data_IF_773982846572
#
_entry.id   IF_773982846572
#
_cell.length_a   1.000
_cell.length_b   1.000
_cell.length_c   1.000
_cell.angle_alpha   90.00
_cell.angle_beta   90.00
_cell.angle_gamma   90.00
#
_symmetry.space_group_name_H-M   'P 1'
#
loop_
_entity.id
_entity.type
_entity.pdbx_description
1 polymer ?
#
# COMPACT_ATOMS: atom_id res chain seq x y z
N UNK A 1 -34.65 -19.33 -20.94
CA UNK A 1 -34.48 -19.65 -22.66
C UNK A 1 -33.29 -18.48 -23.50
N UNK A 2 -32.17 -18.67 -23.27
CA UNK A 2 -31.35 -19.98 -23.67
C UNK A 2 -31.64 -19.99 -25.40
N UNK A 3 -30.86 -20.08 -26.01
CA UNK A 3 -29.75 -20.49 -27.26
C UNK A 3 -30.52 -19.55 -28.55
N UNK A 4 -29.74 -18.84 -29.18
CA UNK A 4 -29.07 -19.65 -30.65
C UNK A 4 -28.81 -18.55 -31.55
N UNK A 5 -26.99 -17.90 -31.37
CA UNK A 5 -27.45 -17.52 -32.70
C UNK A 5 -25.22 -17.41 -32.79
N UNK A 6 -25.09 -18.58 -33.63
CA UNK A 6 -23.82 -19.13 -34.40
C UNK A 6 -22.36 -18.38 -34.07
N UNK A 7 -21.35 -18.99 -33.48
CA UNK A 7 -20.68 -19.51 -34.12
C UNK A 7 -20.20 -19.45 -35.33
N UNK A 8 -19.03 -18.37 -35.80
CA UNK A 8 -17.98 -19.08 -36.99
C UNK A 8 -17.05 -17.69 -36.87
N UNK A 9 -16.33 -18.03 -36.36
CA UNK A 9 -14.68 -17.12 -36.51
C UNK A 9 -13.80 -17.88 -35.23
N UNK A 10 -13.05 -18.34 -35.91
CA UNK A 10 -12.16 -19.54 -35.81
C UNK A 10 -11.51 -19.18 -34.49
N UNK A 11 -11.29 -18.22 -33.19
CA UNK A 11 -10.50 -18.00 -31.95
C UNK A 11 -11.21 -18.74 -31.19
N UNK A 12 -10.38 -19.72 -30.96
CA UNK A 12 -9.65 -20.49 -29.71
C UNK A 12 -9.91 -19.88 -28.29
N UNK A 13 -10.80 -19.15 -27.73
CA UNK A 13 -10.78 -18.73 -26.85
C UNK A 13 -9.52 -19.95 -26.11
N UNK A 14 -8.24 -19.18 -25.27
CA UNK A 14 -7.71 -20.08 -24.88
C UNK A 14 -8.08 -19.85 -23.47
N UNK A 15 -8.90 -21.39 -22.91
CA UNK A 15 -9.48 -21.22 -21.11
C UNK A 15 -8.51 -20.10 -20.76
N UNK A 16 -8.78 -20.00 -20.00
CA UNK A 16 -7.85 -19.08 -18.05
C UNK A 16 -6.79 -20.63 -17.60
N UNK A 17 -6.62 -20.95 -18.15
CA UNK A 17 -5.49 -21.75 -17.46
C UNK A 17 -4.40 -21.30 -17.19
N UNK A 18 -4.44 -20.77 -16.04
CA UNK A 18 -3.65 -20.29 -14.68
C UNK A 18 -2.34 -20.63 -15.38
N UNK A 19 -1.92 -19.88 -15.92
CA UNK A 19 -0.03 -19.77 -16.32
C UNK A 19 0.40 -18.81 -15.29
N UNK A 20 0.26 -19.29 -14.10
CA UNK A 20 0.50 -18.63 -12.76
C UNK A 20 1.60 -19.18 -11.69
N UNK A 21 2.14 -20.20 -12.35
CA UNK A 21 2.94 -21.91 -11.51
C UNK A 21 4.42 -21.41 -11.56
N UNK A 22 4.91 -20.23 -12.47
CA UNK A 22 6.08 -19.97 -12.33
C UNK A 22 7.06 -18.88 -11.53
N UNK A 23 5.92 -17.82 -10.69
CA UNK A 23 6.46 -17.14 -10.06
C UNK A 23 6.51 -17.14 -8.51
N UNK A 24 6.19 -18.21 -8.12
CA UNK A 24 6.27 -18.14 -6.48
C UNK A 24 4.49 -18.07 -6.06
N UNK A 25 3.38 -17.85 -6.12
CA UNK A 25 2.48 -17.21 -6.10
C UNK A 25 1.29 -18.59 -6.07
N UNK A 26 0.95 -18.64 -4.86
CA UNK A 26 0.38 -20.07 -4.57
C UNK A 26 -1.11 -19.21 -3.76
N UNK A 27 -2.46 -20.34 -4.17
CA UNK A 27 -3.72 -19.68 -4.09
C UNK A 27 -3.88 -19.54 -2.00
N UNK A 28 -3.18 -20.48 -1.48
CA UNK A 28 -3.11 -20.36 0.10
C UNK A 28 -2.10 -18.60 0.00
N UNK A 29 -1.47 -18.22 -0.42
CA UNK A 29 -0.79 -17.12 0.18
C UNK A 29 -2.31 -15.82 -0.19
N UNK A 30 -2.55 -15.94 -1.75
CA UNK A 30 -3.69 -15.16 -1.62
C UNK A 30 -4.90 -15.31 -0.44
N UNK A 31 -5.24 -16.49 -0.20
CA UNK A 31 -6.48 -17.01 0.50
C UNK A 31 -5.70 -16.20 2.03
N UNK A 32 -4.37 -16.68 2.27
CA UNK A 32 -3.90 -15.44 3.74
C UNK A 32 -4.37 -13.93 3.54
N UNK A 33 -4.04 -13.74 2.50
CA UNK A 33 -4.19 -12.14 2.13
C UNK A 33 -5.41 -11.51 2.57
N UNK A 34 -6.55 -12.45 1.83
CA UNK A 34 -7.92 -12.11 1.96
C UNK A 34 -8.15 -12.28 3.79
N UNK A 35 -7.98 -13.50 3.91
CA UNK A 35 -7.78 -13.40 5.48
C UNK A 35 -7.95 -12.03 6.70
N UNK A 36 -6.56 -11.83 6.44
CA UNK A 36 -5.79 -10.38 6.88
C UNK A 36 -6.64 -9.78 6.61
N UNK A 37 -6.79 -9.07 5.50
CA UNK A 37 -7.80 -7.97 4.95
C UNK A 37 -9.06 -7.46 5.48
N UNK A 38 -9.70 -9.12 5.69
CA UNK A 38 -10.92 -9.00 6.58
C UNK A 38 -11.24 -8.94 7.95
N UNK A 39 -9.77 -9.25 8.51
CA UNK A 39 -9.37 -8.81 9.96
C UNK A 39 -9.00 -7.86 10.30
N UNK A 40 -8.62 -7.07 9.38
CA UNK A 40 -8.72 -5.43 9.54
C UNK A 40 -9.63 -4.59 9.46
N UNK A 41 -11.03 -5.28 8.94
CA UNK A 41 -12.44 -4.69 8.96
C UNK A 41 -12.94 -5.11 10.06
N UNK A 42 -11.93 -6.26 11.49
CA UNK A 42 -12.97 -6.36 12.24
C UNK A 42 -13.39 -5.09 13.27
N UNK A 43 -14.35 -5.82 14.46
CA UNK A 43 -14.58 -4.21 15.60
C UNK A 43 -13.48 -4.43 16.82
N UNK A 44 -12.77 -5.06 16.63
CA UNK A 44 -11.47 -5.12 17.45
C UNK A 44 -10.27 -4.65 17.44
N UNK A 45 -9.51 -3.40 17.97
CA UNK A 45 -8.71 -2.87 17.51
C UNK A 45 -7.39 -4.02 17.95
N UNK A 46 -7.09 -4.70 18.73
CA UNK A 46 -6.83 -6.15 18.58
C UNK A 46 -6.07 -6.84 17.68
N UNK A 47 -7.32 -7.33 16.77
CA UNK A 47 -7.50 -8.22 15.68
C UNK A 47 -6.67 -7.38 14.24
N UNK A 48 -7.46 -6.19 14.41
CA UNK A 48 -6.78 -4.70 13.55
C UNK A 48 -5.70 -5.38 13.53
N UNK A 49 -4.65 -4.35 14.67
CA UNK A 49 -3.36 -4.29 15.13
C UNK A 49 -2.23 -5.99 14.83
N UNK A 50 -3.35 -7.44 15.11
CA UNK A 50 -2.48 -8.43 14.40
C UNK A 50 -2.72 -8.57 13.06
N UNK A 51 -3.98 -8.09 12.58
CA UNK A 51 -3.48 -8.20 11.19
C UNK A 51 -2.51 -7.35 10.25
N UNK A 52 -2.46 -5.78 10.34
CA UNK A 52 -1.82 -4.76 9.97
C UNK A 52 -0.20 -5.35 10.07
N UNK A 53 0.11 -6.19 11.32
CA UNK A 53 1.80 -6.52 11.88
C UNK A 53 2.00 -7.70 11.32
N UNK A 54 0.82 -8.71 10.54
CA UNK A 54 1.09 -9.83 9.94
C UNK A 54 1.18 -9.09 8.45
N UNK A 55 0.29 -8.74 7.93
CA UNK A 55 0.96 -7.68 6.73
C UNK A 55 1.89 -7.00 6.52
N UNK A 56 2.60 -6.86 7.64
CA UNK A 56 3.47 -5.27 7.31
C UNK A 56 4.80 -6.75 7.15
N UNK A 57 4.94 -7.87 8.40
CA UNK A 57 5.49 -8.72 8.19
C UNK A 57 5.87 -9.54 6.68
N UNK A 58 4.72 -10.47 5.57
CA UNK A 58 4.81 -10.40 4.85
C UNK A 58 5.37 -10.00 3.63
N UNK A 59 5.07 -8.27 3.38
CA UNK A 59 4.96 -7.65 2.55
C UNK A 59 6.79 -7.23 2.83
N UNK A 60 7.52 -7.31 3.94
CA UNK A 60 8.47 -7.00 3.86
C UNK A 60 9.58 -8.46 3.93
N UNK A 61 9.19 -9.63 3.94
CA UNK A 61 9.78 -10.61 3.74
C UNK A 61 9.37 -11.56 2.75
N UNK A 62 8.76 -11.29 2.74
CA UNK A 62 8.11 -12.25 0.96
C UNK A 62 8.01 -10.99 -0.21
N UNK A 63 8.98 -10.49 -1.23
CA UNK A 63 8.61 -9.64 -2.47
C UNK A 63 7.60 -9.85 -3.38
N UNK A 64 7.46 -10.78 -3.36
CA UNK A 64 5.95 -12.01 -4.41
C UNK A 64 4.72 -11.55 -3.60
N UNK A 65 4.72 -11.63 -2.10
CA UNK A 65 3.36 -11.45 -1.58
C UNK A 65 2.87 -9.88 -1.90
N UNK A 66 3.62 -9.06 -2.60
CA UNK A 66 3.17 -7.62 -2.98
C UNK A 66 2.46 -7.81 -3.94
N UNK A 67 2.74 -8.69 -5.19
CA UNK A 67 1.71 -8.81 -6.06
C UNK A 67 0.40 -8.95 -6.01
N UNK A 68 0.37 -9.64 -4.92
CA UNK A 68 -1.46 -10.04 -4.67
C UNK A 68 -2.45 -8.87 -4.41
N UNK A 69 -1.76 -8.26 -4.17
CA UNK A 69 -2.34 -6.70 -4.14
C UNK A 69 -3.00 -6.70 -4.96
N UNK A 70 -1.90 -6.39 -6.23
CA UNK A 70 -2.86 -5.87 -7.45
C UNK A 70 -4.03 -6.82 -8.23
N UNK A 71 -4.12 -8.13 -7.61
CA UNK A 71 -5.07 -8.97 -8.20
C UNK A 71 -6.40 -9.09 -7.74
N UNK A 72 -6.52 -8.32 -6.56
CA UNK A 72 -8.44 -7.32 -6.43
C UNK A 72 -7.97 -5.77 -6.56
N UNK A 73 -9.26 -5.20 -6.91
CA UNK A 73 -9.14 -3.95 -6.58
C UNK A 73 -9.73 -3.55 -5.62
N UNK A 74 -9.92 -4.09 -4.66
CA UNK A 74 -10.44 -3.87 -3.19
C UNK A 74 -9.31 -4.41 -2.25
N UNK A 75 -7.81 -4.89 -2.81
CA UNK A 75 -7.08 -5.04 -1.84
C UNK A 75 -6.37 -3.55 -1.05
N UNK A 76 -6.31 -2.72 -1.93
CA UNK A 76 -5.82 -1.67 -1.23
C UNK A 76 -6.37 -0.86 -0.77
N UNK A 77 -7.39 -0.45 -1.38
CA UNK A 77 -8.85 0.21 0.21
C UNK A 77 -8.97 -0.68 1.21
N UNK A 78 -9.28 -1.66 1.15
CA UNK A 78 -9.07 -2.46 2.20
C UNK A 78 -7.66 -2.50 3.23
N UNK A 79 -6.79 -2.38 2.72
CA UNK A 79 -5.90 -2.17 3.71
C UNK A 79 -5.60 -0.63 3.84
N UNK A 80 -6.59 0.37 3.36
CA UNK A 80 -6.52 1.32 3.92
C UNK A 80 -7.42 2.01 4.65
N UNK A 81 -8.26 1.71 4.49
CA UNK A 81 -9.78 1.70 5.55
C UNK A 81 -9.78 1.82 7.04
N UNK A 82 -8.61 1.70 7.73
CA UNK A 82 -8.78 1.34 9.33
C UNK A 82 -8.27 3.22 9.32
N UNK A 83 -7.12 3.59 8.04
CA UNK A 83 -6.77 4.81 8.04
C UNK A 83 -7.95 6.21 8.14
N UNK A 84 -8.96 6.34 7.68
CA UNK A 84 -9.69 7.21 7.52
C UNK A 84 -10.17 7.09 9.29
N UNK A 85 -10.35 6.46 9.72
CA UNK A 85 -10.69 6.88 10.85
C UNK A 85 -10.31 8.11 11.80
N UNK A 86 -11.08 9.06 12.25
CA UNK A 86 -10.52 9.83 12.91
C UNK A 86 -9.49 9.72 14.50
N UNK A 87 -9.62 8.83 14.67
CA UNK A 87 -8.53 8.56 16.21
C UNK A 87 -8.27 7.09 15.95
N UNK A 88 -6.96 7.34 14.71
CA UNK A 88 -6.34 5.53 14.67
C UNK A 88 -4.96 5.32 15.60
N UNK A 89 -5.04 4.42 16.48
CA UNK A 89 -4.00 4.46 16.98
C UNK A 89 -2.79 4.36 16.44
N UNK A 90 -1.60 4.72 17.05
CA UNK A 90 -0.23 5.33 16.29
C UNK A 90 0.70 3.84 16.19
N UNK A 91 0.56 2.62 16.64
CA UNK A 91 1.06 1.18 16.05
C UNK A 91 0.35 1.21 14.78
N UNK A 92 -1.27 1.16 14.53
CA UNK A 92 -1.66 0.37 13.68
C UNK A 92 -1.76 1.27 12.54
N UNK A 93 -1.32 2.54 12.34
CA UNK A 93 -1.09 3.72 11.33
C UNK A 93 0.39 3.48 11.11
N UNK A 94 1.28 3.07 11.73
CA UNK A 94 2.69 2.58 11.60
C UNK A 94 2.82 1.25 10.54
N UNK A 95 1.73 0.87 11.41
CA UNK A 95 1.94 -0.86 10.86
C UNK A 95 1.46 -0.83 9.03
N UNK A 96 0.38 0.02 9.04
CA UNK A 96 -0.38 0.01 7.64
C UNK A 96 0.43 1.06 6.42
N UNK A 97 0.85 2.18 6.77
CA UNK A 97 1.73 3.17 6.37
C UNK A 97 3.21 2.03 5.70
N UNK A 98 3.57 1.37 6.51
CA UNK A 98 5.13 0.76 6.26
C UNK A 98 4.46 -0.49 5.49
N UNK A 99 3.37 -0.94 5.59
CA UNK A 99 2.61 -1.65 4.28
C UNK A 99 2.49 -1.42 2.91
N UNK A 100 1.99 0.15 3.22
CA UNK A 100 1.87 0.69 1.94
C UNK A 100 3.03 1.11 1.33
N UNK A 101 4.41 1.36 1.93
CA UNK A 101 5.61 1.59 1.93
C UNK A 101 6.04 0.58 1.06
N UNK A 102 6.36 -1.00 1.33
CA UNK A 102 6.42 -2.31 0.95
C UNK A 102 5.83 -2.51 -0.12
N UNK A 103 4.59 -2.13 -0.40
CA UNK A 103 3.74 -2.59 -2.01
C UNK A 103 4.25 -1.80 -2.51
N UNK A 104 4.38 -0.36 -2.36
CA UNK A 104 5.65 0.50 -3.49
C UNK A 104 6.09 0.14 -4.17
N UNK A 105 6.77 -0.65 -3.27
CA UNK A 105 8.37 -0.89 -3.72
C UNK A 105 8.04 -1.94 -5.44
N UNK A 106 7.02 -2.58 -5.43
CA UNK A 106 6.36 -3.65 -6.47
C UNK A 106 6.28 -2.82 -7.62
N UNK A 107 6.19 -3.26 -9.07
CA UNK A 107 6.01 -2.21 -10.21
C UNK A 107 4.32 -2.58 -10.67
N UNK A 108 3.89 -3.44 -10.30
CA UNK A 108 2.33 -3.91 -10.28
C UNK A 108 1.41 -3.14 -9.42
N UNK A 109 2.50 -2.78 -8.33
CA UNK A 109 1.48 -1.83 -7.31
C UNK A 109 1.62 -0.39 -7.93
N UNK A 110 2.46 0.07 -8.03
CA UNK A 110 2.69 1.59 -8.47
C UNK A 110 1.53 2.47 -8.65
N UNK A 111 1.26 2.23 -9.73
CA UNK A 111 0.20 2.97 -10.40
C UNK A 111 -0.90 2.54 -9.53
N UNK A 112 -1.73 1.37 -9.23
CA UNK A 112 -2.92 1.26 -8.43
C UNK A 112 -2.57 1.82 -7.07
N UNK A 113 -1.63 1.85 -6.52
CA UNK A 113 -1.60 2.72 -5.09
C UNK A 113 -1.75 4.56 -5.58
N UNK A 114 -1.53 4.54 -6.32
CA UNK A 114 -1.70 6.00 -6.85
C UNK A 114 -2.81 6.77 -7.52
N UNK A 115 -3.56 5.91 -7.94
CA UNK A 115 -4.53 5.69 -8.39
C UNK A 115 -6.10 5.82 -7.25
N UNK A 116 -5.34 4.88 -6.52
CA UNK A 116 -6.54 4.44 -5.60
C UNK A 116 -6.96 5.99 -4.35
N UNK A 117 -7.97 6.57 -4.72
CA UNK A 117 -8.11 8.00 -4.16
C UNK A 117 -8.15 8.43 -2.88
N UNK A 118 -8.25 7.23 -1.84
CA UNK A 118 -7.41 7.86 -0.77
C UNK A 118 -5.96 7.73 -0.12
N UNK A 119 -5.22 6.84 -0.98
CA UNK A 119 -3.64 6.71 -0.68
C UNK A 119 -3.17 7.78 -0.60
N UNK A 120 -2.76 8.83 -1.68
CA UNK A 120 -2.24 9.87 -1.21
C UNK A 120 -2.07 11.28 -0.54
N UNK A 121 -3.85 11.56 0.04
CA UNK A 121 -4.54 12.42 0.96
C UNK A 121 -3.85 11.21 2.51
N UNK A 122 -4.18 9.77 2.39
CA UNK A 122 -3.66 9.35 3.73
C UNK A 122 -1.98 9.71 4.12
N UNK A 123 -1.33 9.32 2.65
CA UNK A 123 0.46 9.51 2.65
C UNK A 123 0.55 11.24 3.34
N UNK A 124 -0.05 11.85 2.76
CA UNK A 124 -0.08 13.30 3.06
C UNK A 124 -0.13 13.83 4.54
N UNK A 125 -1.50 12.91 5.11
CA UNK A 125 -1.59 12.78 6.92
C UNK A 125 -0.58 12.59 7.54
N UNK A 126 -0.25 11.23 6.50
CA UNK A 126 0.78 10.60 7.56
C UNK A 126 2.38 11.30 7.49
N UNK A 127 2.89 12.05 6.84
CA UNK A 127 3.60 12.97 6.54
C UNK A 127 3.42 14.47 7.49
N UNK A 128 2.36 14.84 7.51
CA UNK A 128 1.87 16.04 8.76
C UNK A 128 1.92 15.37 10.25
N UNK A 129 1.22 14.17 10.52
CA UNK A 129 0.83 14.13 11.79
C UNK A 129 1.20 12.70 12.61
N UNK A 130 2.05 11.85 11.80
CA UNK A 130 2.96 10.81 12.21
C UNK A 130 3.86 10.94 12.74
N UNK A 131 4.28 9.69 13.35
CA UNK A 131 5.77 9.66 14.39
C UNK A 131 7.06 9.35 12.96
N UNK A 132 8.22 9.95 13.55
CA UNK A 132 9.06 10.41 12.58
C UNK A 132 9.29 8.74 11.96
N UNK A 133 8.60 7.55 11.91
CA UNK A 133 8.89 6.17 11.25
C UNK A 133 8.08 6.33 10.38
N UNK A 134 6.83 6.67 10.62
CA UNK A 134 5.42 7.26 9.73
C UNK A 134 5.79 7.79 9.05
N UNK A 135 6.57 9.24 9.16
CA UNK A 135 6.85 10.28 8.03
C UNK A 135 7.27 9.92 7.08
N UNK A 136 8.65 9.47 8.06
CA UNK A 136 9.82 8.48 6.89
C UNK A 136 9.06 7.60 5.76
N UNK A 137 8.60 7.00 6.29
CA UNK A 137 8.06 5.49 5.21
C UNK A 137 6.85 5.95 4.38
N UNK A 138 6.30 7.36 4.66
CA UNK A 138 5.08 8.45 3.78
C UNK A 138 6.44 9.13 2.68
N UNK A 139 7.18 9.44 2.90
CA UNK A 139 8.25 9.88 2.25
C UNK A 139 8.75 9.43 1.38
N UNK A 140 9.36 8.44 1.35
CA UNK A 140 9.68 7.20 0.86
C UNK A 140 8.76 6.51 -0.04
N UNK A 141 7.31 6.12 0.44
CA UNK A 141 6.18 6.19 -0.39
C UNK A 141 5.65 6.66 -1.50
N UNK A 142 5.70 7.96 -1.33
CA UNK A 142 6.23 8.92 -2.29
C UNK A 142 7.00 9.04 -3.16
N UNK A 143 8.00 8.73 -2.96
CA UNK A 143 9.23 9.01 -4.02
C UNK A 143 9.27 7.60 -4.54
N UNK A 144 8.87 6.32 -4.22
CA UNK A 144 8.52 5.10 -4.93
C UNK A 144 7.71 5.43 -5.99
N UNK A 145 6.45 5.46 -5.46
CA UNK A 145 5.34 5.87 -6.47
C UNK A 145 5.95 7.09 -7.66
N UNK A 146 6.53 7.81 -7.11
CA UNK A 146 6.64 9.31 -8.08
C UNK A 146 7.79 8.69 -9.34
N UNK A 147 8.65 7.46 -9.27
CA UNK A 147 9.24 6.41 -10.35
C UNK A 147 8.17 6.39 -11.56
N UNK A 148 7.30 6.44 -11.47
CA UNK A 148 6.07 6.46 -13.07
C UNK A 148 5.58 8.04 -12.56
N UNK A 149 5.90 8.51 -14.21
CA UNK A 149 5.67 10.06 -14.42
C UNK A 149 3.87 10.19 -14.37
N UNK A 150 2.83 9.13 -14.18
CA UNK A 150 1.84 9.44 -14.43
C UNK A 150 1.27 9.34 -13.04
N UNK A 151 1.73 8.79 -11.40
CA UNK A 151 2.16 9.00 -10.77
C UNK A 151 2.60 10.41 -10.16
N UNK A 152 3.22 10.99 -10.41
CA UNK A 152 4.02 12.65 -10.37
C UNK A 152 2.89 13.41 -10.50
N UNK A 153 2.23 13.25 -11.90
CA UNK A 153 1.42 14.41 -11.67
C UNK A 153 0.04 14.17 -10.70
N UNK A 154 -0.34 12.92 -10.05
CA UNK A 154 -1.11 12.87 -9.54
C UNK A 154 -0.74 12.82 -7.93
N UNK A 155 0.38 12.87 -7.81
CA UNK A 155 0.84 13.54 -6.28
C UNK A 155 1.35 14.68 -6.11
N UNK A 156 1.70 15.59 -7.45
CA UNK A 156 1.89 16.90 -7.81
C UNK A 156 0.54 18.10 -7.23
N UNK A 157 -0.72 17.41 -8.14
CA UNK A 157 -2.24 17.92 -7.88
C UNK A 157 -2.35 17.87 -6.57
N UNK A 158 -1.92 17.09 -5.71
CA UNK A 158 -2.49 16.94 -4.17
C UNK A 158 -1.41 17.87 -3.43
N UNK A 159 -0.56 18.59 -3.53
CA UNK A 159 0.28 19.63 -3.23
C UNK A 159 1.34 19.00 -2.45
N UNK A 160 1.71 18.14 -2.67
CA UNK A 160 2.57 16.70 -1.70
C UNK A 160 3.89 17.82 -1.24
N UNK A 161 4.18 18.29 -2.50
CA UNK A 161 5.80 19.24 -2.09
C UNK A 161 5.77 20.28 -0.82
N UNK A 162 4.99 20.96 -0.32
CA UNK A 162 5.00 21.34 1.01
C UNK A 162 5.41 20.34 2.06
N UNK A 163 4.08 19.78 2.27
CA UNK A 163 4.60 18.25 3.70
C UNK A 163 6.02 17.88 3.27
N UNK A 164 6.26 17.34 1.78
CA UNK A 164 7.85 16.69 2.00
C UNK A 164 8.79 17.78 1.92
N UNK A 165 8.71 18.94 2.27
CA UNK A 165 9.81 19.38 2.43
C UNK A 165 9.93 20.14 4.05
N UNK A 166 8.16 19.69 4.56
CA UNK A 166 8.40 20.42 5.73
C UNK A 166 9.26 18.83 6.82
N UNK A 167 8.89 17.81 6.44
CA UNK A 167 9.66 16.39 7.00
C UNK A 167 11.35 16.58 6.42
N UNK A 168 11.35 17.15 5.74
CA UNK A 168 12.90 17.11 5.35
C UNK A 168 13.70 18.42 6.39
N UNK A 169 13.13 19.63 6.41
CA UNK A 169 13.57 20.83 7.34
C UNK A 169 13.37 19.96 8.99
N UNK A 170 12.67 19.25 9.26
CA UNK A 170 12.09 18.19 10.68
C UNK A 170 13.59 17.42 11.09
N UNK A 171 13.55 17.12 10.07
CA UNK A 171 14.41 15.86 10.12
C UNK A 171 16.09 16.51 10.43
N UNK A 172 16.59 17.33 9.64
CA UNK A 172 17.52 18.06 9.83
C UNK A 172 18.05 18.54 10.52
N UNK A 173 16.66 19.63 11.46
CA UNK A 173 16.85 20.12 12.88
C UNK A 173 16.96 19.21 13.94
N UNK A 174 16.61 17.94 14.04
CA UNK A 174 16.77 16.52 14.81
C UNK A 174 17.97 16.27 14.89
N UNK A 175 18.86 15.94 13.42
CA UNK A 175 20.13 15.26 13.28
C UNK A 175 20.90 16.41 14.26
N UNK A 176 20.86 17.82 13.39
CA UNK A 176 21.66 18.88 14.23
C UNK A 176 21.52 18.76 15.72
N UNK A 177 20.43 18.38 16.28
CA UNK A 177 20.67 18.75 17.88
C UNK A 177 20.65 17.58 18.36
N UNK A 178 21.01 16.10 18.08
CA UNK A 178 21.47 14.95 18.25
C UNK A 178 22.68 14.82 18.60
N UNK A 179 23.47 15.26 17.07
CA UNK A 179 25.06 15.68 17.43
C UNK A 179 25.67 17.32 18.52
N UNK A 180 24.54 17.98 18.48
CA UNK A 180 25.12 19.09 19.43
C UNK A 180 24.74 18.88 21.07
N UNK A 181 24.41 17.55 21.32
CA UNK A 181 24.22 16.92 22.23
C UNK A 181 24.77 15.84 22.84
N UNK A 182 26.04 15.15 21.96
CA UNK A 182 26.98 14.45 21.69
C UNK A 182 28.36 14.97 22.03
N UNK A 183 28.57 16.49 22.37
CA UNK A 183 29.82 17.10 22.65
C UNK A 183 29.38 17.98 23.66
#
# INVERSE_FOLDING_TARGET
MISQCCKNHGVRYPSPERSWKEDGLTDANYDLLLSLLKKLSSSTLAEQKEAARALRSLTKRLPSFRAYFSESIESIPQLLTPLTEPEIDPDLHQDLITTLMNLSTHETNKQIVAETPMAIPILLDALRSGRMETKSNAAVTLSTLSSLNSNKSLIGKADALKPLIDVLEEGQSLAMKDVASTI
#
